data_IF_044955877557
#
_entry.id   IF_044955877557
#
_cell.length_a   1.000
_cell.length_b   1.000
_cell.length_c   1.000
_cell.angle_alpha   90.00
_cell.angle_beta   90.00
_cell.angle_gamma   90.00
#
_symmetry.space_group_name_H-M   'P 1'
#
loop_
_entity.id
_entity.type
_entity.pdbx_description
1 polymer ?
#
# COMPACT_ATOMS: atom_id res chain seq x y z
N UNK A 1 -12.98 -7.55 -11.60
CA UNK A 1 -12.47 -7.81 -10.35
C UNK A 1 -12.24 -6.28 -9.72
N UNK A 2 -12.35 -6.88 -8.50
CA UNK A 2 -12.92 -5.55 -7.63
C UNK A 2 -12.23 -5.23 -7.14
N UNK A 3 -10.77 -4.19 -7.42
CA UNK A 3 -9.71 -3.60 -6.96
C UNK A 3 -10.48 -2.69 -5.71
N UNK A 4 -10.70 -2.50 -4.55
CA UNK A 4 -10.65 -1.63 -4.02
C UNK A 4 -9.57 -1.28 -2.60
N UNK A 5 -8.29 -1.72 -2.48
CA UNK A 5 -7.34 -1.98 -1.71
C UNK A 5 -6.58 -0.66 -1.04
N UNK A 6 -6.71 0.21 -2.50
CA UNK A 6 -6.94 1.79 -1.75
C UNK A 6 -7.80 2.11 -1.51
N UNK A 7 -9.20 2.03 -1.39
CA UNK A 7 -9.94 2.61 -0.30
C UNK A 7 -10.01 2.17 0.92
N UNK A 8 -9.82 0.57 0.91
CA UNK A 8 -10.07 0.25 2.48
C UNK A 8 -9.06 0.39 3.21
N UNK A 9 -7.81 0.59 2.19
CA UNK A 9 -6.63 1.08 3.04
C UNK A 9 -6.76 2.67 3.61
N UNK A 10 -7.23 3.39 2.87
CA UNK A 10 -7.88 4.93 3.25
C UNK A 10 -8.74 4.80 4.60
N UNK A 11 -9.63 3.98 4.36
CA UNK A 11 -10.57 3.76 5.64
C UNK A 11 -9.98 3.26 6.98
N UNK A 12 -9.10 2.20 6.60
CA UNK A 12 -8.19 1.66 7.94
C UNK A 12 -7.06 2.30 8.51
N UNK A 13 -6.37 3.47 7.74
CA UNK A 13 -5.98 4.21 8.13
C UNK A 13 -6.72 5.81 9.03
N UNK A 14 -8.04 6.38 8.21
CA UNK A 14 -8.96 6.74 9.27
C UNK A 14 -9.28 6.26 10.41
N UNK A 15 -9.11 5.42 10.69
CA UNK A 15 -9.94 4.38 11.72
C UNK A 15 -8.69 4.34 12.57
N UNK A 16 -7.23 4.02 12.32
CA UNK A 16 -6.35 4.20 13.29
C UNK A 16 -5.06 4.99 13.91
N UNK A 17 -5.85 6.25 12.96
CA UNK A 17 -5.07 7.56 12.66
C UNK A 17 -5.63 8.67 12.19
N UNK A 18 -6.78 8.77 13.07
CA UNK A 18 -7.53 10.60 12.18
C UNK A 18 -6.86 11.28 12.66
N UNK A 19 -5.42 11.91 12.77
CA UNK A 19 -4.74 13.01 12.63
C UNK A 19 -3.54 12.69 11.80
N UNK A 20 -3.86 11.71 11.09
CA UNK A 20 -2.56 11.45 9.35
C UNK A 20 -2.54 12.63 8.35
N UNK A 21 -2.09 12.99 7.88
CA UNK A 21 -2.18 13.99 6.80
C UNK A 21 -2.53 12.91 5.51
N UNK A 22 -3.82 12.05 5.51
CA UNK A 22 -3.96 11.24 4.44
C UNK A 22 -5.39 11.39 4.02
N UNK A 23 -5.32 11.36 2.21
CA UNK A 23 -6.15 11.73 1.80
C UNK A 23 -7.49 11.12 2.56
N UNK A 24 -8.71 11.78 2.86
CA UNK A 24 -10.00 11.54 3.59
C UNK A 24 -11.08 10.46 2.56
N UNK A 25 -11.12 9.22 2.53
CA UNK A 25 -12.01 8.68 1.73
C UNK A 25 -13.61 8.99 1.70
N UNK A 26 -14.07 10.03 0.70
CA UNK A 26 -15.60 9.89 0.81
C UNK A 26 -16.33 8.85 0.31
N UNK A 27 -16.16 8.35 -0.73
CA UNK A 27 -16.76 7.25 -1.09
C UNK A 27 -16.43 6.53 -2.07
N UNK A 28 -17.02 5.59 -2.80
CA UNK A 28 -16.30 4.44 -3.85
C UNK A 28 -17.90 3.99 -4.35
N UNK A 29 -17.43 4.25 -6.01
CA UNK A 29 -18.70 4.04 -7.34
C UNK A 29 -18.19 3.22 -7.92
N UNK A 30 -19.02 1.86 -8.25
CA UNK A 30 -18.52 0.56 -9.28
C UNK A 30 -19.35 1.18 -10.53
N UNK A 31 -18.57 1.51 -11.54
CA UNK A 31 -19.56 1.41 -12.97
C UNK A 31 -18.57 0.54 -13.84
N UNK A 32 -19.74 -0.99 -14.05
CA UNK A 32 -18.66 -1.87 -14.86
C UNK A 32 -17.87 -2.68 -14.16
N UNK A 33 -16.52 -2.03 -14.98
CA UNK A 33 -14.94 -2.89 -14.61
C UNK A 33 -13.96 -1.47 -14.35
N UNK A 34 -14.80 -0.17 -13.96
CA UNK A 34 -13.98 1.07 -13.03
C UNK A 34 -14.58 1.17 -11.82
N UNK A 35 -13.44 1.20 -11.07
CA UNK A 35 -13.68 1.82 -9.98
C UNK A 35 -13.11 3.31 -10.04
N UNK A 36 -13.88 4.40 -9.21
CA UNK A 36 -13.72 5.34 -8.42
C UNK A 36 -13.75 5.54 -7.64
N UNK A 37 -13.15 6.08 -6.73
CA UNK A 37 -12.42 6.37 -5.57
C UNK A 37 -12.22 8.27 -5.15
N UNK A 38 -13.50 8.49 -4.67
CA UNK A 38 -13.65 9.77 -4.19
C UNK A 38 -13.04 9.91 -2.55
N UNK A 39 -11.89 11.03 -2.64
CA UNK A 39 -11.33 11.46 -1.51
C UNK A 39 -11.21 12.78 -1.48
N UNK A 40 -10.40 13.88 -0.33
CA UNK A 40 -10.15 15.06 -0.23
C UNK A 40 -8.80 15.38 -0.90
N UNK A 41 -9.19 16.24 -1.47
CA UNK A 41 -7.22 16.87 -2.35
C UNK A 41 -6.62 17.38 -1.42
N UNK A 42 -5.34 16.68 -0.75
CA UNK A 42 -4.52 17.36 0.04
C UNK A 42 -3.22 18.23 -1.11
N UNK A 43 -3.73 20.25 -1.24
CA UNK A 43 -2.96 20.92 -1.97
C UNK A 43 -1.40 20.74 -1.50
N UNK A 44 -0.40 20.50 -2.14
CA UNK A 44 0.45 20.27 -2.42
C UNK A 44 1.65 20.25 -3.84
N UNK A 45 3.31 20.65 -2.90
CA UNK A 45 4.25 20.33 -4.70
C UNK A 45 4.79 19.15 -4.08
N UNK A 46 4.43 18.30 -5.26
CA UNK A 46 5.72 17.27 -5.44
C UNK A 46 7.21 17.75 -4.73
N UNK A 47 7.07 16.52 -4.22
CA UNK A 47 8.74 16.56 -4.16
C UNK A 47 9.67 16.36 -4.87
N UNK A 48 9.65 16.07 -6.57
CA UNK A 48 10.53 15.82 -7.24
C UNK A 48 10.30 17.24 -7.86
N UNK A 49 9.73 17.94 -7.71
CA UNK A 49 9.46 19.37 -8.69
C UNK A 49 10.27 20.46 -7.53
N UNK A 50 10.18 20.04 -6.36
CA UNK A 50 11.17 21.04 -5.82
C UNK A 50 12.21 20.36 -5.21
N UNK A 51 13.04 19.24 -4.99
CA UNK A 51 14.33 18.64 -4.84
C UNK A 51 15.63 18.84 -5.07
N UNK A 52 15.39 19.83 -6.46
CA UNK A 52 16.83 20.00 -7.33
C UNK A 52 16.77 21.41 -6.56
N UNK A 53 16.04 22.50 -5.92
CA UNK A 53 16.08 23.54 -5.47
C UNK A 53 16.51 23.46 -3.70
N UNK A 54 15.91 22.44 -3.20
CA UNK A 54 16.31 22.49 -1.72
C UNK A 54 18.06 22.26 -1.35
N UNK A 55 17.99 23.07 -0.01
CA UNK A 55 19.60 23.17 0.60
C UNK A 55 19.80 21.79 0.90
N UNK A 56 20.88 21.30 1.57
CA UNK A 56 21.21 20.15 2.25
C UNK A 56 20.44 20.17 3.76
N UNK A 57 20.54 21.31 3.99
CA UNK A 57 19.80 21.11 5.59
C UNK A 57 18.28 21.05 5.12
N UNK A 58 17.41 21.65 4.01
CA UNK A 58 16.02 20.81 3.98
C UNK A 58 15.29 19.93 3.86
N UNK A 59 16.53 18.81 2.50
CA UNK A 59 16.74 17.92 2.43
C UNK A 59 16.75 16.94 3.43
N UNK A 60 17.56 17.26 4.57
CA UNK A 60 17.78 16.58 5.44
C UNK A 60 16.50 16.52 6.63
N UNK A 61 15.81 17.93 6.80
CA UNK A 61 14.81 18.00 7.38
C UNK A 61 13.81 17.18 7.51
N UNK A 62 13.59 16.85 5.39
CA UNK A 62 12.41 16.07 4.96
C UNK A 62 12.58 14.75 5.07
N UNK A 63 13.95 14.42 5.58
CA UNK A 63 14.68 12.69 5.27
C UNK A 63 13.79 12.29 6.80
N UNK A 64 14.00 13.39 7.74
CA UNK A 64 13.53 13.36 9.42
C UNK A 64 12.26 13.57 9.44
N UNK A 65 11.19 14.27 8.75
CA UNK A 65 10.08 13.78 8.60
C UNK A 65 9.36 12.76 8.27
N UNK A 66 10.34 12.06 6.88
CA UNK A 66 9.22 11.01 6.40
C UNK A 66 9.74 9.83 7.36
N UNK A 67 11.01 9.83 8.00
CA UNK A 67 11.15 8.75 8.92
C UNK A 67 10.23 8.90 10.05
N UNK A 68 10.16 10.20 10.55
CA UNK A 68 8.95 9.86 11.76
C UNK A 68 7.46 9.52 11.12
N UNK A 69 7.17 9.79 9.71
CA UNK A 69 5.61 9.27 9.04
C UNK A 69 5.93 7.98 9.26
N UNK A 70 6.79 7.37 8.46
CA UNK A 70 6.96 6.22 8.04
C UNK A 70 6.90 5.33 9.49
N UNK A 71 7.48 5.59 10.24
CA UNK A 71 7.45 4.95 11.98
C UNK A 71 6.15 5.05 12.37
N UNK A 72 5.94 6.48 12.73
CA UNK A 72 4.42 6.34 12.76
C UNK A 72 3.52 5.58 12.08
N UNK A 73 3.07 5.91 10.73
CA UNK A 73 2.80 4.27 10.11
C UNK A 73 3.49 2.74 10.46
N UNK A 74 4.58 2.24 10.86
CA UNK A 74 4.68 1.17 10.76
C UNK A 74 4.28 0.88 12.64
N UNK A 75 4.12 1.69 13.28
CA UNK A 75 3.26 1.48 14.71
C UNK A 75 1.87 0.71 14.61
N UNK A 76 1.05 1.18 13.27
CA UNK A 76 -0.03 0.57 12.97
C UNK A 76 -0.22 -0.88 13.65
N UNK A 77 -1.63 -0.63 14.81
CA UNK A 77 -1.42 -2.31 15.50
C UNK A 77 -2.25 -3.67 14.28
N UNK A 78 -1.30 -4.43 14.22
CA UNK A 78 -1.62 -5.80 13.98
C UNK A 78 -1.92 -6.51 14.48
N UNK A 79 -3.08 -6.91 14.16
CA UNK A 79 -3.77 -7.30 14.77
C UNK A 79 -3.53 -8.62 14.34
N UNK A 80 -3.10 -10.09 15.70
CA UNK A 80 -2.60 -11.49 15.38
C UNK A 80 -3.35 -12.31 14.59
N UNK A 81 -3.00 -12.58 13.83
CA UNK A 81 -3.86 -13.97 12.77
C UNK A 81 -4.10 -13.19 11.96
N UNK A 82 -4.13 -11.97 11.08
CA UNK A 82 -3.88 -10.68 10.06
C UNK A 82 -3.20 -11.56 8.85
N UNK A 83 -3.78 -12.45 8.08
CA UNK A 83 -2.60 -12.45 6.64
C UNK A 83 -2.17 -11.57 5.99
N UNK A 84 -0.51 -11.62 5.72
CA UNK A 84 -0.26 -10.25 4.77
C UNK A 84 -0.41 -9.99 3.58
N UNK A 85 -1.32 -8.87 3.33
CA UNK A 85 -1.38 -8.22 2.14
C UNK A 85 -2.71 -6.85 2.12
N UNK A 86 -3.38 -6.68 1.56
CA UNK A 86 -4.29 -5.77 2.10
C UNK A 86 -4.66 -5.64 3.12
N UNK A 87 -6.04 -4.74 3.44
CA UNK A 87 -7.03 -4.77 4.46
C UNK A 87 -8.10 -5.81 4.57
N UNK A 88 -7.73 -7.36 4.20
CA UNK A 88 -8.79 -8.05 4.15
C UNK A 88 -8.47 -8.62 2.15
N UNK A 89 -7.50 -7.98 1.49
CA UNK A 89 -7.68 -8.15 -0.16
C UNK A 89 -6.33 -9.30 -0.31
N UNK A 90 -5.91 -9.57 0.90
CA UNK A 90 -4.19 -10.32 -0.12
C UNK A 90 -3.54 -10.12 -0.50
N UNK A 91 -2.55 -10.78 -0.66
CA UNK A 91 -1.09 -9.99 -1.69
C UNK A 91 -1.56 -10.78 -3.20
N UNK A 92 -1.23 -9.51 -3.98
CA UNK A 92 -0.91 -9.67 -5.20
C UNK A 92 -0.26 -8.86 -6.04
N UNK A 93 0.64 -10.51 -6.63
CA UNK A 93 1.24 -9.94 -7.70
C UNK A 93 1.50 -9.50 -8.91
N UNK A 94 2.01 -8.26 -9.65
CA UNK A 94 1.30 -7.99 -10.75
C UNK A 94 2.96 -7.65 -11.75
N UNK A 95 3.51 -8.28 -11.25
CA UNK A 95 4.81 -8.54 -12.17
C UNK A 95 5.05 -8.39 -13.50
N UNK A 96 3.75 -9.76 -13.64
CA UNK A 96 3.71 -9.82 -15.42
C UNK A 96 2.00 -10.43 -15.96
N UNK A 97 1.66 -11.03 -14.80
CA UNK A 97 0.53 -11.43 -14.74
C UNK A 97 0.17 -11.30 -13.14
N UNK A 98 -1.58 -10.70 -13.36
CA UNK A 98 -2.01 -10.35 -11.68
C UNK A 98 -2.66 -12.24 -11.43
N UNK A 99 -1.42 -12.33 -10.33
CA UNK A 99 -1.47 -13.23 -9.18
C UNK A 99 -2.06 -13.03 -7.84
N UNK A 100 -3.10 -13.63 -7.85
CA UNK A 100 -3.75 -13.56 -6.15
C UNK A 100 -3.31 -14.50 -5.13
N UNK A 101 -2.83 -14.59 -3.88
CA UNK A 101 -3.27 -15.43 -3.24
C UNK A 101 -4.09 -16.22 -3.20
N UNK A 102 -4.71 -17.57 -3.25
CA UNK A 102 -5.57 -18.11 -3.39
C UNK A 102 -5.39 -18.39 -1.73
N UNK A 103 -4.61 -19.02 -1.08
CA UNK A 103 -4.63 -18.94 0.30
C UNK A 103 -3.95 -17.79 0.86
N UNK A 104 -4.81 -17.53 2.16
CA UNK A 104 -3.91 -16.62 3.28
C UNK A 104 -2.21 -16.80 3.62
N UNK A 105 -1.77 -15.79 3.66
CA UNK A 105 0.00 -15.87 4.09
C UNK A 105 -0.06 -15.37 5.34
N UNK A 106 0.25 -16.17 6.08
CA UNK A 106 0.30 -15.79 7.52
C UNK A 106 1.04 -14.84 7.97
N UNK A 107 2.94 -15.36 7.27
CA UNK A 107 3.85 -15.26 7.72
C UNK A 107 5.00 -14.94 6.84
N UNK A 108 5.99 -14.08 7.00
CA UNK A 108 6.78 -13.77 5.49
C UNK A 108 7.48 -15.34 5.56
N UNK A 109 7.46 -15.85 6.11
CA UNK A 109 8.29 -17.41 5.41
C UNK A 109 7.54 -17.91 4.73
N UNK A 110 5.95 -18.18 4.40
CA UNK A 110 4.95 -18.50 3.79
C UNK A 110 5.34 -17.89 2.51
N UNK A 111 5.08 -16.28 2.17
CA UNK A 111 5.51 -15.67 1.31
C UNK A 111 6.46 -15.80 0.55
N UNK A 112 8.08 -15.84 1.27
CA UNK A 112 9.18 -16.36 0.40
C UNK A 112 8.86 -17.82 -0.06
N UNK A 113 8.40 -18.38 0.71
CA UNK A 113 7.88 -19.57 0.12
C UNK A 113 7.07 -19.60 -1.29
N UNK A 114 6.41 -18.99 -1.63
CA UNK A 114 5.14 -18.93 -2.62
C UNK A 114 6.03 -18.65 -3.67
N UNK A 115 6.96 -17.24 -3.22
CA UNK A 115 7.69 -16.34 -4.05
C UNK A 115 8.93 -17.36 -4.46
N UNK A 116 9.15 -18.42 -4.48
CA UNK A 116 10.11 -19.61 -4.73
C UNK A 116 9.29 -20.36 -5.58
N UNK A 117 8.37 -20.92 -5.31
CA UNK A 117 7.41 -21.70 -6.61
C UNK A 117 6.63 -20.88 -7.62
N UNK A 118 6.28 -19.62 -7.63
CA UNK A 118 5.74 -18.70 -8.51
C UNK A 118 7.59 -19.02 -9.37
N UNK A 119 8.28 -18.43 -8.91
CA UNK A 119 9.89 -18.45 -9.90
C UNK A 119 9.94 -19.70 -10.41
N UNK A 120 9.92 -20.41 -9.87
CA UNK A 120 9.96 -22.44 -10.66
C UNK A 120 9.16 -22.18 -11.70
N UNK A 121 7.68 -22.45 -11.11
CA UNK A 121 6.77 -22.36 -12.31
C UNK A 121 6.75 -21.43 -13.43
N UNK A 122 7.70 -20.71 -13.62
CA UNK A 122 7.92 -19.61 -14.35
C UNK A 122 9.45 -20.26 -15.26
N UNK A 123 9.93 -21.11 -14.88
CA UNK A 123 11.45 -21.37 -15.50
C UNK A 123 10.94 -22.62 -15.99
N UNK A 124 9.95 -23.97 -16.10
CA UNK A 124 9.39 -24.82 -16.97
C UNK A 124 9.27 -23.99 -17.89
N UNK A 125 9.99 -24.57 -19.65
CA UNK A 125 9.78 -24.70 -20.83
C UNK A 125 8.34 -25.31 -21.34
N UNK A 126 7.40 -24.86 -21.99
CA UNK A 126 6.09 -25.08 -22.34
C UNK A 126 6.40 -26.61 -22.62
#
# INVERSE_FOLDING_TARGET
>A
MDDYTEYTTLQYLRQHRPNSQVPEPSGLVRVNDISLVFMTHISSNMLADVWSILSSSQKAQIKEQLAAILLDLRSTPFTPDTPLGGVGEGCKDIRRHLNLSEAPIPSASDFEDKRTHLRQRYRSPS
#
